data_IF_665386247733
#
_entry.id   IF_665386247733
#
_cell.length_a   1.000
_cell.length_b   1.000
_cell.length_c   1.000
_cell.angle_alpha   90.00
_cell.angle_beta   90.00
_cell.angle_gamma   90.00
#
_symmetry.space_group_name_H-M   'P 1'
#
loop_
_entity.id
_entity.type
_entity.pdbx_description
1 polymer ?
#
# COMPACT_ATOMS: atom_id res chain seq x y z
N UNK A 1 10.13 -29.89 -28.70
CA UNK A 1 11.58 -28.87 -28.23
C UNK A 1 11.58 -28.10 -29.12
N UNK A 2 10.50 -27.16 -29.79
CA UNK A 2 10.43 -25.98 -30.67
C UNK A 2 9.31 -25.53 -30.48
N UNK A 3 9.07 -24.25 -29.38
CA UNK A 3 8.27 -23.36 -29.55
C UNK A 3 8.51 -22.32 -28.18
N UNK A 4 9.64 -21.85 -27.78
CA UNK A 4 10.05 -20.85 -26.70
C UNK A 4 11.22 -19.81 -27.67
N UNK A 5 10.91 -19.43 -29.03
CA UNK A 5 11.83 -18.37 -29.82
C UNK A 5 10.87 -17.16 -29.97
N UNK A 6 9.87 -17.23 -29.64
CA UNK A 6 8.53 -16.04 -29.88
C UNK A 6 8.04 -14.85 -28.57
N UNK A 7 8.52 -15.76 -27.40
CA UNK A 7 7.99 -15.03 -26.14
C UNK A 7 8.58 -13.81 -26.02
N UNK A 8 8.04 -12.46 -26.19
CA UNK A 8 8.01 -11.34 -26.05
C UNK A 8 8.86 -10.84 -24.60
N UNK A 9 9.42 -9.94 -24.06
CA UNK A 9 10.42 -9.97 -23.04
C UNK A 9 9.00 -8.98 -21.91
N UNK A 10 8.48 -7.99 -23.15
CA UNK A 10 7.14 -7.26 -22.60
C UNK A 10 6.40 -7.51 -21.87
N UNK A 11 6.26 -9.18 -22.57
CA UNK A 11 4.32 -10.04 -21.89
C UNK A 11 4.26 -9.69 -20.30
N UNK A 12 3.47 -9.27 -20.00
CA UNK A 12 3.11 -8.93 -18.72
C UNK A 12 3.90 -7.58 -18.07
N UNK A 13 4.56 -7.09 -18.57
CA UNK A 13 5.47 -5.49 -18.23
C UNK A 13 4.48 -4.41 -17.73
N UNK A 14 3.20 -4.43 -18.18
CA UNK A 14 2.35 -3.30 -17.71
C UNK A 14 1.53 -3.87 -16.35
N UNK A 15 1.33 -5.09 -16.63
CA UNK A 15 1.13 -5.53 -15.24
C UNK A 15 1.92 -5.50 -14.12
N UNK A 16 3.10 -5.91 -14.44
CA UNK A 16 3.82 -6.50 -13.43
C UNK A 16 4.24 -4.67 -13.22
N UNK A 17 3.99 -3.62 -14.01
CA UNK A 17 4.45 -2.27 -13.60
C UNK A 17 3.26 -1.66 -12.73
N UNK A 18 1.61 -2.23 -13.21
CA UNK A 18 0.91 -1.14 -12.13
C UNK A 18 0.85 -3.02 -10.80
N UNK A 19 0.95 -3.82 -11.02
CA UNK A 19 1.52 -4.55 -9.84
C UNK A 19 2.33 -3.47 -8.39
N UNK A 20 3.04 -3.16 -8.90
CA UNK A 20 4.23 -2.45 -8.35
C UNK A 20 3.65 -1.12 -7.83
N UNK A 21 2.91 -0.33 -8.84
CA UNK A 21 2.12 1.02 -8.74
C UNK A 21 1.29 0.31 -7.55
N UNK A 22 0.69 -0.28 -7.55
CA UNK A 22 -0.75 -0.84 -6.62
C UNK A 22 0.12 -0.60 -4.90
N UNK A 23 1.39 -1.43 -5.24
CA UNK A 23 1.92 -1.62 -3.97
C UNK A 23 2.62 -1.03 -3.49
N UNK A 24 3.13 0.53 -4.05
CA UNK A 24 3.52 1.19 -3.81
C UNK A 24 2.49 2.54 -3.82
N UNK A 25 1.26 2.22 -3.55
CA UNK A 25 0.19 2.54 -3.20
C UNK A 25 -0.35 2.30 -1.60
N UNK A 26 -0.39 1.26 -1.87
CA UNK A 26 -0.88 0.48 -0.34
C UNK A 26 0.32 0.94 0.74
N UNK A 27 1.72 1.23 0.64
CA UNK A 27 2.62 1.73 1.17
C UNK A 27 2.58 3.24 1.47
N UNK A 28 2.60 4.02 0.67
CA UNK A 28 2.15 5.80 0.54
C UNK A 28 0.89 5.87 1.62
N UNK A 29 -0.57 4.91 1.21
CA UNK A 29 -1.87 5.42 1.96
C UNK A 29 -0.97 4.29 3.79
N UNK A 30 -0.53 3.81 3.75
CA UNK A 30 -0.09 3.26 5.11
C UNK A 30 0.42 4.09 5.78
N UNK A 31 1.52 5.07 5.19
CA UNK A 31 2.20 5.91 6.15
C UNK A 31 1.37 6.92 5.74
N UNK A 32 0.53 7.80 5.29
CA UNK A 32 -0.14 9.15 5.59
C UNK A 32 -1.02 8.42 6.63
N UNK A 33 -1.55 7.59 6.92
CA UNK A 33 -2.19 6.78 8.38
C UNK A 33 -1.34 6.64 9.55
N UNK A 34 -0.42 6.59 8.98
CA UNK A 34 0.43 6.66 10.16
C UNK A 34 0.86 7.89 11.20
N UNK A 35 1.42 9.02 9.60
CA UNK A 35 1.49 10.16 10.54
C UNK A 35 0.42 10.54 11.06
N UNK A 36 -1.20 10.26 10.51
CA UNK A 36 -2.45 10.49 11.36
C UNK A 36 -2.34 10.26 12.43
N UNK A 37 -1.90 9.37 12.98
CA UNK A 37 -2.12 8.24 14.59
C UNK A 37 -1.17 8.93 15.22
N UNK A 38 -0.07 9.66 14.41
CA UNK A 38 1.51 10.55 15.12
C UNK A 38 0.99 11.66 15.74
N UNK A 39 -0.50 12.48 14.87
CA UNK A 39 -0.47 13.57 15.10
C UNK A 39 0.94 14.62 14.20
N UNK A 40 1.35 14.15 13.00
CA UNK A 40 2.37 14.78 12.55
C UNK A 40 2.10 14.96 10.87
N UNK A 41 2.43 15.65 9.90
CA UNK A 41 2.31 15.81 8.74
C UNK A 41 3.20 15.00 7.70
N UNK A 42 2.33 14.16 7.29
CA UNK A 42 2.65 12.99 6.00
C UNK A 42 3.60 13.32 4.83
N UNK A 43 3.32 14.82 4.72
CA UNK A 43 4.05 15.49 3.03
C UNK A 43 3.74 14.94 1.83
N UNK A 44 3.04 13.73 1.84
CA UNK A 44 2.34 12.93 0.36
C UNK A 44 1.36 14.18 -0.25
N UNK A 45 1.57 14.35 -1.04
CA UNK A 45 0.57 15.58 -2.48
C UNK A 45 -0.27 14.65 -3.16
N UNK A 46 -0.37 13.15 -2.87
CA UNK A 46 -1.15 11.82 -3.31
C UNK A 46 -1.12 10.76 -2.47
N UNK A 47 -1.93 10.06 -3.36
CA UNK A 47 -2.21 8.69 -2.27
C UNK A 47 -1.00 7.70 -3.17
N UNK A 48 -0.17 8.37 -4.27
CA UNK A 48 0.95 7.29 -4.44
C UNK A 48 2.18 8.28 -4.87
N UNK A 49 3.12 7.88 -4.79
CA UNK A 49 4.71 8.77 -5.25
C UNK A 49 4.19 8.87 -7.03
N UNK A 50 5.29 10.15 -7.83
CA UNK A 50 5.32 9.99 -9.17
C UNK A 50 5.79 9.54 -10.05
N UNK A 51 6.98 8.90 -9.10
CA UNK A 51 8.43 7.75 -9.43
C UNK A 51 7.20 6.41 -9.47
N UNK A 52 7.93 5.42 -10.30
CA UNK A 52 7.37 3.92 -9.48
C UNK A 52 8.88 3.32 -9.14
N UNK A 53 8.64 3.19 -7.63
CA UNK A 53 10.38 2.34 -7.04
C UNK A 53 10.84 1.13 -7.55
N UNK A 54 11.60 1.24 -7.43
CA UNK A 54 12.19 -0.18 -7.76
C UNK A 54 11.77 -1.64 -6.76
N UNK A 55 11.49 -2.64 -7.28
CA UNK A 55 10.71 -3.62 -6.13
C UNK A 55 11.69 -3.89 -5.12
N UNK A 56 12.84 -3.79 -4.62
CA UNK A 56 14.01 -4.41 -3.39
C UNK A 56 13.36 -2.86 -2.63
N UNK A 57 13.47 -1.84 -3.21
CA UNK A 57 13.45 -0.62 -2.66
C UNK A 57 11.82 -0.36 -1.86
N UNK A 58 10.84 -1.17 -2.55
CA UNK A 58 9.78 -0.96 -2.06
C UNK A 58 9.21 -1.98 -1.02
N UNK A 59 10.10 -3.11 -1.12
CA UNK A 59 9.88 -4.38 -0.82
C UNK A 59 10.54 -3.96 1.35
N UNK A 60 11.86 -3.09 1.21
CA UNK A 60 12.03 -2.33 2.50
C UNK A 60 11.09 -1.41 2.77
N UNK A 61 10.76 0.13 2.36
CA UNK A 61 10.11 0.28 2.79
C UNK A 61 8.68 -0.02 3.10
N UNK A 62 8.15 -0.90 2.61
CA UNK A 62 6.57 -1.87 3.49
C UNK A 62 7.48 -2.10 4.43
N UNK A 63 8.48 -3.40 4.71
CA UNK A 63 8.90 -4.10 5.68
C UNK A 63 9.61 -2.88 6.80
N UNK A 64 9.89 -1.22 6.72
CA UNK A 64 9.83 0.02 7.49
C UNK A 64 8.45 0.11 7.81
N UNK A 65 7.09 0.27 7.13
CA UNK A 65 6.16 1.12 7.72
C UNK A 65 5.56 -0.46 8.45
N UNK A 66 5.22 -1.52 8.04
CA UNK A 66 4.75 -2.84 8.86
C UNK A 66 5.37 -3.12 10.30
N UNK A 67 6.60 -2.86 10.28
CA UNK A 67 7.21 -2.29 11.51
C UNK A 67 6.59 -1.61 12.61
N UNK A 68 6.71 -0.56 12.12
CA UNK A 68 6.24 0.73 12.70
C UNK A 68 4.93 0.55 13.29
N UNK A 69 4.06 0.00 12.32
CA UNK A 69 2.35 -0.31 13.24
C UNK A 69 2.73 -1.60 14.31
N UNK A 70 3.27 -2.34 13.76
CA UNK A 70 3.97 -3.40 14.99
C UNK A 70 3.79 -2.58 16.16
N UNK A 71 5.24 -2.18 16.24
CA UNK A 71 5.67 -1.44 17.78
C UNK A 71 4.52 -0.34 18.05
N UNK A 72 3.38 0.08 17.01
CA UNK A 72 2.69 0.90 17.85
C UNK A 72 1.30 0.42 18.23
N UNK A 73 1.29 -0.83 17.63
CA UNK A 73 0.26 -1.81 18.37
C UNK A 73 0.79 -2.25 19.84
N UNK A 74 1.94 -2.43 20.25
CA UNK A 74 2.45 -2.88 21.10
C UNK A 74 2.48 -2.17 22.32
N UNK A 75 1.91 -0.97 22.02
CA UNK A 75 2.07 0.43 22.99
C UNK A 75 1.08 0.75 23.23
N UNK A 76 -0.22 1.04 22.30
CA UNK A 76 -1.21 1.99 22.44
C UNK A 76 -2.53 1.08 23.23
N UNK A 77 -2.71 2.10 24.09
CA UNK A 77 -4.22 1.52 25.29
C UNK A 77 -5.71 1.39 24.56
N UNK A 78 -6.44 0.83 24.92
CA UNK A 78 -8.09 0.66 24.20
C UNK A 78 -8.77 2.11 24.36
N UNK A 79 -8.26 2.94 25.43
CA UNK A 79 -8.88 4.53 25.66
C UNK A 79 -8.17 4.98 24.47
N UNK A 80 -6.63 4.95 24.04
CA UNK A 80 -6.29 5.68 22.89
C UNK A 80 -6.94 5.23 21.64
N UNK A 81 -7.18 3.83 21.33
CA UNK A 81 -8.08 3.55 19.92
C UNK A 81 -9.48 4.07 19.76
N UNK A 82 -9.78 4.13 20.92
CA UNK A 82 -11.05 4.87 20.73
C UNK A 82 -11.42 6.31 20.75
N UNK A 83 -10.37 6.91 20.33
CA UNK A 83 -10.09 8.74 20.57
C UNK A 83 -10.18 8.84 18.98
N UNK A 84 -11.28 9.94 18.51
CA UNK A 84 -11.23 10.11 17.48
C UNK A 84 -10.20 11.22 16.85
N UNK A 85 -9.63 11.13 15.92
CA UNK A 85 -8.63 11.76 15.06
C UNK A 85 -9.31 12.62 13.68
N UNK A 86 -9.34 13.85 13.95
CA UNK A 86 -9.74 14.73 12.94
C UNK A 86 -8.17 14.71 11.55
N UNK A 87 -8.86 14.28 10.62
CA UNK A 87 -7.46 14.83 9.33
C UNK A 87 -7.99 15.40 7.87
N UNK A 88 -6.90 15.02 7.20
CA UNK A 88 -7.42 15.81 6.03
C UNK A 88 -6.82 14.79 4.91
N UNK A 89 -7.61 14.61 4.16
CA UNK A 89 -6.80 13.64 2.93
C UNK A 89 -6.07 14.52 2.04
N UNK A 90 -5.29 13.62 1.24
CA UNK A 90 -4.72 14.28 -0.31
C UNK A 90 -5.30 14.82 -1.07
N UNK A 91 -6.51 14.64 -1.11
CA UNK A 91 -7.50 15.94 -1.84
C UNK A 91 -8.13 17.02 -1.64
N UNK A 92 -7.65 16.92 0.00
CA UNK A 92 -8.56 18.33 0.77
C UNK A 92 -9.53 18.00 1.49
N UNK A 93 -10.25 16.89 1.51
CA UNK A 93 -11.18 16.37 1.84
C UNK A 93 -11.15 16.51 3.63
N UNK A 94 -12.31 16.43 4.20
CA UNK A 94 -12.30 16.14 5.61
C UNK A 94 -12.47 14.98 6.16
N UNK A 95 -11.81 14.22 6.95
CA UNK A 95 -11.67 12.75 7.89
C UNK A 95 -11.78 13.14 9.07
N UNK A 96 -12.74 11.94 9.66
CA UNK A 96 -12.20 12.34 10.98
C UNK A 96 -13.12 10.30 11.46
N UNK A 97 -12.07 9.78 11.79
CA UNK A 97 -11.71 8.18 12.41
C UNK A 97 -11.24 8.09 13.64
N UNK A 98 -11.47 7.14 14.58
CA UNK A 98 -11.17 6.64 15.59
C UNK A 98 -9.86 6.16 15.36
N UNK A 99 -8.63 5.61 16.04
CA UNK A 99 -7.56 5.51 15.71
C UNK A 99 -7.61 3.38 15.25
N UNK A 100 -8.71 3.18 15.92
CA UNK A 100 -9.24 2.03 15.67
C UNK A 100 -9.81 1.72 13.95
N UNK A 101 -10.16 2.65 13.90
CA UNK A 101 -11.02 2.56 12.58
C UNK A 101 -10.38 2.87 11.60
N UNK A 102 -8.91 4.00 11.68
CA UNK A 102 -7.52 4.27 10.91
C UNK A 102 -6.63 2.78 10.97
N UNK A 103 -6.50 1.95 11.73
CA UNK A 103 -5.97 0.93 11.73
C UNK A 103 -6.65 0.07 11.12
N UNK A 104 -8.10 -0.49 11.23
CA UNK A 104 -8.98 -1.29 10.69
C UNK A 104 -8.61 -0.70 8.87
N UNK A 105 -9.07 0.63 8.68
CA UNK A 105 -8.96 0.80 7.42
C UNK A 105 -7.74 0.16 6.95
N UNK A 106 -6.56 0.44 7.06
CA UNK A 106 -5.11 -0.09 6.98
C UNK A 106 -4.84 -1.43 6.35
N UNK A 107 -5.50 -1.77 7.13
CA UNK A 107 -5.72 -3.62 7.00
C UNK A 107 -6.51 -3.78 5.86
N UNK A 108 -7.84 -3.56 6.08
CA UNK A 108 -8.72 -3.88 4.66
C UNK A 108 -8.49 -3.50 3.66
N UNK A 109 -8.05 -1.79 3.42
CA UNK A 109 -7.46 -1.37 2.14
C UNK A 109 -6.39 -2.50 1.58
N UNK A 110 -4.95 -2.89 2.36
CA UNK A 110 -3.95 -3.33 1.89
C UNK A 110 -4.60 -4.78 1.72
N UNK A 111 -5.34 -5.17 2.39
CA UNK A 111 -5.64 -6.83 1.91
C UNK A 111 -6.40 -6.82 1.08
N UNK A 112 -7.48 -5.96 0.53
CA UNK A 112 -8.55 -5.51 -0.79
C UNK A 112 -7.45 -5.46 -2.11
N UNK A 113 -6.05 -4.11 -1.72
CA UNK A 113 -5.06 -4.21 -3.26
C UNK A 113 -4.55 -5.37 -3.26
N UNK A 114 -3.77 -5.95 -2.57
CA UNK A 114 -3.00 -7.10 -2.09
C UNK A 114 -3.88 -8.48 -3.70
N UNK A 115 -5.36 -8.75 -3.15
CA UNK A 115 -5.85 -9.39 -3.80
C UNK A 115 -6.25 -8.74 -5.54
N UNK A 116 -6.13 -7.79 -5.32
CA UNK A 116 -6.26 -7.24 -6.96
C UNK A 116 -5.20 -7.59 -7.52
N UNK A 117 -4.00 -7.06 -6.77
CA UNK A 117 -2.32 -7.99 -7.29
C UNK A 117 -2.18 -9.22 -7.49
N UNK A 118 -2.75 -10.08 -6.54
CA UNK A 118 -2.24 -11.47 -6.56
C UNK A 118 -3.05 -11.76 -8.22
N UNK A 119 -4.33 -11.42 -8.31
CA UNK A 119 -5.14 -11.44 -9.83
C UNK A 119 -4.22 -11.28 -10.93
N UNK A 120 -3.61 -10.02 -10.63
CA UNK A 120 -2.68 -9.71 -11.79
C UNK A 120 -1.56 -10.52 -11.73
N UNK A 121 -0.96 -10.87 -10.81
CA UNK A 121 0.29 -11.90 -11.01
C UNK A 121 -0.06 -12.91 -11.82
N UNK A 122 -1.27 -13.63 -11.07
CA UNK A 122 -1.84 -14.90 -11.88
C UNK A 122 -2.30 -14.66 -13.48
N UNK A 123 -2.88 -13.75 -13.83
CA UNK A 123 -3.09 -13.46 -15.25
C UNK A 123 -1.93 -13.37 -16.12
N UNK A 124 -0.24 -13.18 -15.57
CA UNK A 124 0.88 -13.23 -16.29
C UNK A 124 1.29 -14.30 -16.18
N UNK A 125 1.11 -15.44 -15.23
CA UNK A 125 1.58 -16.80 -14.83
C UNK A 125 0.96 -17.88 -15.76
N UNK A 126 -0.49 -17.88 -16.74
CA UNK A 126 -1.40 -18.49 -16.73
C UNK A 126 -1.68 -18.58 -18.55
N UNK A 127 -1.18 -16.80 -18.99
CA UNK A 127 -1.15 -16.86 -20.66
C UNK A 127 -0.83 -18.03 -21.17
N UNK A 128 -1.30 -18.48 -22.13
CA UNK A 128 -0.46 -19.46 -23.15
C UNK A 128 0.42 -18.64 -23.78
N UNK A 129 1.28 -19.60 -24.47
CA UNK A 129 2.91 -19.54 -25.88
C UNK A 129 2.26 -18.53 -26.44
#
# INVERSE_FOLDING_TARGET
METLAGLDPSRGAAERHAAIRLMNHIRVVSRIFAAHLQGVAHRYAGDNTPDTPEPRALRAALAEVDRWYLDHLETISEQALAEPIAFTFTDGDKGCMTRQEMLTHVVLHGGYHRGEIGRMLAGIAVSPP
#
